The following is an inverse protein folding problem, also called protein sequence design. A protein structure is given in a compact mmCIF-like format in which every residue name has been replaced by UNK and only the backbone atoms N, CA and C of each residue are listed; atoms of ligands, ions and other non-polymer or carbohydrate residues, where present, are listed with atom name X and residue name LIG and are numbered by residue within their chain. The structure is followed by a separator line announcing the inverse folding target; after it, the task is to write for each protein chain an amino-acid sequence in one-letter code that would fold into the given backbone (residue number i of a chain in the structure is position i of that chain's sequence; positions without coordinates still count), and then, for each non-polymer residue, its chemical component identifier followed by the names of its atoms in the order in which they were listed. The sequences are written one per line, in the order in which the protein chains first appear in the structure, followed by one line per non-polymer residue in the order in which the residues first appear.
data_IF_120861644571
#
_entry.id   IF_120861644571
#
_cell.length_a   1.000
_cell.length_b   1.000
_cell.length_c   1.000
_cell.angle_alpha   90.00
_cell.angle_beta   90.00
_cell.angle_gamma   90.00
#
_symmetry.space_group_name_H-M   'P 1'
#
loop_
_entity.id
_entity.type
_entity.pdbx_description
1 polymer ?
#
# COMPACT_ATOMS: atom_id res chain seq x y z
N UNK A 1 0.18 29.24 11.88
CA UNK A 1 1.42 28.16 11.68
C UNK A 1 0.58 26.83 12.08
N UNK A 2 0.67 26.71 13.20
CA UNK A 2 0.56 25.24 13.96
C UNK A 2 -0.93 24.77 13.70
N UNK A 3 -2.36 25.18 13.76
CA UNK A 3 -3.90 25.05 14.01
C UNK A 3 -4.02 24.56 12.23
N UNK A 4 -3.61 25.14 11.35
CA UNK A 4 -3.84 24.55 9.98
C UNK A 4 -3.04 23.45 9.85
N UNK A 5 -1.94 23.33 9.98
CA UNK A 5 -1.06 21.97 9.87
C UNK A 5 -1.98 20.64 10.82
N UNK A 6 -2.57 20.91 12.14
CA UNK A 6 -3.35 19.83 12.41
C UNK A 6 -4.62 19.72 11.77
N UNK A 7 -5.45 20.97 11.25
CA UNK A 7 -6.79 20.87 10.56
C UNK A 7 -6.53 20.08 9.38
N UNK A 8 -5.37 20.11 8.44
CA UNK A 8 -4.91 19.60 7.34
C UNK A 8 -5.12 18.26 7.95
N UNK A 9 -3.64 17.68 8.54
CA UNK A 9 -3.68 16.44 9.18
C UNK A 9 -5.11 15.34 9.93
N UNK A 10 -5.70 16.15 10.40
CA UNK A 10 -7.23 15.56 10.72
C UNK A 10 -8.34 15.23 9.64
N UNK A 11 -8.65 16.44 8.65
CA UNK A 11 -9.45 15.93 7.31
C UNK A 11 -9.04 14.98 6.55
N UNK A 12 -7.34 14.99 6.15
CA UNK A 12 -6.87 13.99 5.77
C UNK A 12 -6.94 12.64 6.34
N UNK A 13 -6.65 12.22 7.27
CA UNK A 13 -7.28 11.20 8.78
C UNK A 13 -8.82 11.02 8.39
N UNK A 14 -9.59 11.93 8.77
CA UNK A 14 -10.92 11.65 8.68
C UNK A 14 -11.44 10.95 7.11
N UNK A 15 -10.64 11.39 6.29
CA UNK A 15 -10.86 10.63 4.59
C UNK A 15 -10.57 9.66 4.49
N UNK A 16 -9.10 9.67 4.90
CA UNK A 16 -9.17 8.16 4.74
C UNK A 16 -9.50 6.97 5.86
N UNK A 17 -10.41 6.86 6.81
CA UNK A 17 -11.14 6.46 7.35
C UNK A 17 -12.46 6.07 6.35
N UNK A 18 -13.06 7.49 5.91
CA UNK A 18 -14.14 7.21 5.59
C UNK A 18 -14.05 6.00 4.06
N UNK A 19 -12.83 6.44 3.38
CA UNK A 19 -12.42 5.58 2.06
C UNK A 19 -12.59 3.99 2.88
N UNK A 20 -11.88 3.70 4.11
CA UNK A 20 -11.47 2.24 4.40
C UNK A 20 -12.74 1.84 5.04
N UNK A 21 -13.62 2.77 5.39
CA UNK A 21 -15.50 2.05 5.39
C UNK A 21 -15.71 1.59 4.01
N UNK A 22 -15.42 2.31 3.55
CA UNK A 22 -16.40 1.71 1.70
C UNK A 22 -15.31 0.65 1.32
N UNK A 23 -14.20 0.12 1.99
CA UNK A 23 -13.32 -1.17 1.23
C UNK A 23 -14.29 -2.22 0.87
N UNK A 24 -13.94 -2.76 0.27
CA UNK A 24 -14.79 -4.22 -0.19
C UNK A 24 -14.27 -5.24 0.14
N UNK A 25 -14.18 -6.29 0.53
CA UNK A 25 -13.22 -7.09 0.84
C UNK A 25 -13.82 -8.40 1.00
N UNK A 26 -12.99 -9.37 0.30
CA UNK A 26 -13.32 -10.94 -0.04
C UNK A 26 -11.92 -11.71 0.17
N UNK A 27 -12.35 -12.87 1.24
CA UNK A 27 -11.69 -13.58 1.84
C UNK A 27 -10.06 -12.79 2.61
N UNK A 28 -10.32 -11.55 2.98
CA UNK A 28 -9.75 -11.17 3.74
C UNK A 28 -8.41 -10.16 3.02
N UNK A 29 -8.83 -10.12 1.52
CA UNK A 29 -8.29 -8.81 0.56
C UNK A 29 -9.06 -8.02 -0.11
N UNK A 30 -8.51 -6.93 -0.34
CA UNK A 30 -9.32 -6.11 -1.00
C UNK A 30 -9.62 -6.48 -2.45
N UNK A 31 -11.40 -6.15 -2.44
CA UNK A 31 -11.79 -6.91 -3.54
C UNK A 31 -11.35 -5.66 -4.76
N UNK A 32 -11.16 -6.11 -6.10
CA UNK A 32 -10.23 -5.65 -7.08
C UNK A 32 -10.79 -6.19 -8.00
N UNK A 33 -12.07 -6.84 -8.16
CA UNK A 33 -12.31 -7.54 -9.84
C UNK A 33 -13.59 -6.62 -9.91
N UNK A 34 -14.79 -6.17 -9.13
CA UNK A 34 -16.00 -4.88 -9.33
C UNK A 34 -14.63 -3.99 -9.81
N UNK A 35 -15.95 -3.23 -10.81
CA UNK A 35 -15.64 -1.94 -10.82
C UNK A 35 -15.79 -0.88 -9.80
N UNK A 36 -16.83 -1.02 -9.31
CA UNK A 36 -16.62 -0.59 -7.35
C UNK A 36 -15.56 -0.68 -6.64
N UNK A 37 -14.72 -2.10 -6.80
CA UNK A 37 -13.84 -2.49 -5.71
C UNK A 37 -12.45 -1.84 -6.16
N UNK A 38 -12.46 -2.23 -7.83
CA UNK A 38 -11.14 -1.26 -8.56
C UNK A 38 -11.33 0.41 -7.75
N UNK A 39 -12.40 0.85 -8.04
CA UNK A 39 -12.12 2.29 -7.51
C UNK A 39 -11.87 2.92 -6.27
N UNK A 40 -12.92 1.55 -5.19
CA UNK A 40 -12.13 1.98 -4.24
C UNK A 40 -11.17 1.86 -3.64
N UNK A 41 -10.83 0.42 -4.16
CA UNK A 41 -9.51 0.69 -3.46
C UNK A 41 -8.39 1.38 -4.23
N UNK A 42 -8.01 2.20 -5.50
CA UNK A 42 -7.69 3.32 -5.90
C UNK A 42 -7.50 4.25 -5.46
N UNK A 43 -8.69 4.76 -4.94
CA UNK A 43 -9.03 5.83 -3.91
C UNK A 43 -8.58 5.78 -2.37
N UNK A 44 -8.54 4.82 -2.08
CA UNK A 44 -7.77 4.29 -0.85
C UNK A 44 -6.59 4.65 -0.56
N UNK A 45 -5.78 3.37 -1.70
CA UNK A 45 -4.38 3.38 -1.93
C UNK A 45 -3.92 5.55 -2.43
N UNK A 46 -4.38 6.05 -3.04
CA UNK A 46 -4.09 7.59 -3.43
C UNK A 46 -4.03 7.69 -1.69
N UNK A 47 -5.15 8.32 -0.89
CA UNK A 47 -5.80 8.87 0.18
C UNK A 47 -4.86 8.26 1.00
N UNK A 48 -3.91 6.81 0.95
CA UNK A 48 -2.83 6.59 1.98
C UNK A 48 -2.04 7.13 1.63
N UNK A 49 -1.22 7.36 0.40
CA UNK A 49 -0.04 8.54 -0.25
C UNK A 49 -0.33 9.87 0.35
N UNK A 50 -0.92 10.09 0.32
CA UNK A 50 -1.81 11.78 0.78
C UNK A 50 -1.58 11.78 2.29
N UNK A 51 -1.88 11.16 2.99
CA UNK A 51 -1.52 10.80 4.33
C UNK A 51 -0.50 10.51 4.35
N UNK A 52 0.53 9.80 4.01
CA UNK A 52 1.87 9.79 4.19
C UNK A 52 2.98 10.56 4.10
N UNK A 53 2.39 11.61 3.30
CA UNK A 53 3.20 13.06 2.78
C UNK A 53 2.43 13.67 3.68
N UNK A 54 1.55 13.58 4.02
CA UNK A 54 1.18 14.90 5.14
C UNK A 54 1.18 14.83 6.87
N UNK A 55 1.69 13.50 7.13
CA UNK A 55 2.50 12.87 8.08
C UNK A 55 3.53 13.08 8.15
N UNK A 56 4.50 13.29 7.30
CA UNK A 56 5.94 13.08 6.66
C UNK A 56 6.59 11.93 7.26
N UNK A 57 5.52 10.89 6.75
CA UNK A 57 6.34 9.80 6.74
C UNK A 57 7.34 8.99 6.28
N UNK A 58 8.58 8.38 6.69
CA UNK A 58 9.72 8.19 5.77
C UNK A 58 9.27 7.60 4.82
N UNK A 59 10.06 7.45 3.59
CA UNK A 59 9.68 6.80 2.61
C UNK A 59 10.85 5.58 2.46
N UNK A 60 10.82 4.50 2.03
CA UNK A 60 11.47 3.29 1.82
C UNK A 60 11.73 3.81 0.36
N UNK A 61 13.04 3.34 0.19
CA UNK A 61 13.70 3.96 -1.14
C UNK A 61 13.00 3.03 -2.06
N UNK A 62 13.21 3.84 -3.40
CA UNK A 62 12.53 3.32 -4.93
C UNK A 62 13.25 3.20 -5.85
N UNK A 63 14.75 3.21 -5.10
CA UNK A 63 16.02 3.40 -5.56
C UNK A 63 16.05 1.41 -6.85
N UNK A 64 15.38 0.90 -6.80
CA UNK A 64 15.26 -0.22 -7.69
C UNK A 64 14.50 -0.28 -8.79
N UNK A 65 13.44 0.93 -8.69
CA UNK A 65 13.24 1.53 -10.17
C UNK A 65 13.53 1.56 -11.40
N UNK A 66 14.81 1.89 -10.76
CA UNK A 66 16.45 2.26 -11.93
C UNK A 66 16.71 0.78 -12.86
N UNK A 67 16.45 -0.36 -12.67
CA UNK A 67 16.26 -1.55 -12.65
C UNK A 67 15.60 -1.92 -13.60
N UNK A 68 14.45 -1.39 -13.71
CA UNK A 68 12.49 -1.88 -13.92
C UNK A 68 13.68 -1.71 -15.82
N UNK A 69 12.70 -2.79 -17.00
CA UNK A 69 12.63 -2.01 -17.96
C UNK A 69 12.04 -0.82 -18.60
N UNK A 70 11.92 -0.26 -19.61
CA UNK A 70 11.68 1.51 -19.79
C UNK A 70 9.89 0.95 -19.55
N UNK A 71 9.23 -0.35 -20.03
CA UNK A 71 7.90 -0.13 -20.20
C UNK A 71 7.12 -0.39 -18.67
N UNK A 72 8.09 -1.12 -17.95
CA UNK A 72 7.41 -0.90 -16.55
C UNK A 72 8.10 0.68 -15.59
N UNK A 73 8.68 0.82 -16.18
CA UNK A 73 9.17 2.46 -15.60
C UNK A 73 8.75 3.68 -15.56
N UNK A 74 7.46 3.43 -17.01
CA UNK A 74 6.78 4.00 -17.12
C UNK A 74 5.52 4.23 -16.40
N UNK A 75 5.36 3.19 -15.46
CA UNK A 75 4.45 3.23 -14.69
C UNK A 75 4.47 3.59 -13.48
N UNK A 76 5.64 4.28 -13.07
CA UNK A 76 6.17 4.69 -12.09
C UNK A 76 6.57 6.10 -11.91
N UNK A 77 6.37 7.09 -11.05
CA UNK A 77 6.78 8.07 -10.86
C UNK A 77 8.23 8.25 -10.13
N UNK A 78 8.98 9.01 -10.76
CA UNK A 78 10.45 8.63 -10.21
C UNK A 78 10.78 9.39 -8.72
N UNK A 79 11.21 8.10 -8.23
CA UNK A 79 12.00 8.33 -6.94
C UNK A 79 10.77 8.81 -5.83
N UNK A 80 9.52 8.82 -6.22
CA UNK A 80 8.11 8.95 -5.32
C UNK A 80 7.75 7.96 -4.98
N UNK A 81 7.21 8.22 -3.85
CA UNK A 81 6.01 7.10 -3.16
C UNK A 81 4.85 7.08 -4.42
N UNK A 82 4.47 5.92 -4.45
CA UNK A 82 3.04 5.27 -5.57
C UNK A 82 2.75 4.16 -5.11
N UNK A 83 1.51 4.02 -4.53
CA UNK A 83 0.85 2.44 -4.36
C UNK A 83 -0.32 2.50 -5.58
N UNK A 84 0.42 1.47 -6.50
CA UNK A 84 -0.50 1.49 -7.78
C UNK A 84 -1.51 0.27 -7.39
N UNK A 85 -2.59 0.15 -8.10
CA UNK A 85 -3.56 -0.93 -7.56
C UNK A 85 -3.13 -2.25 -8.51
N UNK A 86 -2.13 -2.05 -9.76
CA UNK A 86 -1.51 -3.02 -10.41
C UNK A 86 -0.67 -4.01 -9.29
N UNK A 87 -0.37 -3.32 -8.61
CA UNK A 87 1.44 -3.73 -7.40
C UNK A 87 -0.01 -4.42 -6.55
N UNK A 88 -1.00 -4.12 -6.14
CA UNK A 88 -2.19 -4.39 -4.99
C UNK A 88 -2.76 -5.64 -5.68
N UNK A 89 -3.05 -6.05 -7.01
CA UNK A 89 -3.44 -6.93 -7.69
C UNK A 89 -2.94 -7.85 -8.04
N UNK A 90 -1.74 -7.67 -7.83
CA UNK A 90 -0.47 -9.04 -8.12
C UNK A 90 -0.28 -9.87 -6.77
N UNK A 91 -0.90 -8.74 -5.41
CA UNK A 91 -0.70 -10.00 -4.27
C UNK A 91 -1.81 -10.89 -4.56
N UNK A 92 -0.99 -12.32 -4.41
CA UNK A 92 -2.02 -13.46 -4.34
C UNK A 92 -2.67 -13.91 -2.99
N UNK A 93 -3.79 -14.34 -2.92
CA UNK A 93 -4.42 -14.59 -2.04
C UNK A 93 -3.76 -15.49 -1.19
N UNK A 94 -3.66 -15.17 -0.07
CA UNK A 94 -3.18 -15.98 1.11
C UNK A 94 -3.43 -17.58 1.21
N UNK A 95 -4.66 -17.74 0.92
CA UNK A 95 -5.01 -19.58 0.86
C UNK A 95 -4.32 -19.83 -0.85
N UNK A 96 -3.90 -19.33 -1.80
CA UNK A 96 -3.43 -19.95 -3.31
C UNK A 96 -1.85 -19.72 -3.28
N UNK A 97 -1.51 -19.04 -1.97
CA UNK A 97 0.45 -19.42 -2.18
C UNK A 97 0.61 -20.38 -1.87
N UNK A 98 1.25 -21.38 -2.57
CA UNK A 98 1.64 -22.15 -2.76
C UNK A 98 0.86 -23.16 -3.99
N UNK A 99 0.11 -23.09 -4.39
CA UNK A 99 -0.35 -23.44 -5.87
C UNK A 99 0.60 -22.68 -6.72
N UNK A 100 1.64 -23.75 -7.65
CA UNK A 100 1.97 -23.03 -8.95
C UNK A 100 2.41 -22.12 -9.07
N UNK A 101 2.77 -20.89 -7.92
CA UNK A 101 3.05 -19.62 -8.93
C UNK A 101 4.43 -19.67 -9.49
N UNK A 102 4.52 -19.05 -10.59
CA UNK A 102 5.68 -18.70 -11.33
C UNK A 102 6.77 -17.85 -10.79
N UNK A 103 6.45 -17.05 -10.18
CA UNK A 103 6.71 -16.35 -9.15
C UNK A 103 7.93 -16.91 -8.17
N UNK A 104 9.13 -15.79 -7.96
CA UNK A 104 9.74 -16.59 -7.19
C UNK A 104 9.60 -16.59 -5.22
N UNK A 105 9.96 -17.94 -4.43
CA UNK A 105 9.74 -17.60 -3.28
C UNK A 105 10.05 -16.40 -2.66
N UNK A 106 11.29 -15.14 -2.97
CA UNK A 106 11.02 -14.31 -2.30
C UNK A 106 10.14 -13.10 -2.85
N UNK A 107 9.42 -13.16 -4.21
CA UNK A 107 8.16 -12.20 -4.03
C UNK A 107 7.17 -12.71 -3.53
N UNK A 108 6.87 -14.07 -3.24
CA UNK A 108 5.81 -14.80 -2.50
C UNK A 108 5.56 -14.73 -1.22
N UNK A 109 7.11 -14.54 -0.38
CA UNK A 109 7.07 -13.96 0.66
C UNK A 109 7.23 -12.51 1.17
N UNK A 110 7.37 -11.81 0.45
CA UNK A 110 7.10 -10.32 -0.10
C UNK A 110 5.64 -10.24 -0.29
N UNK A 111 4.90 -11.13 -0.65
CA UNK A 111 3.47 -10.60 -0.78
C UNK A 111 2.78 -10.77 0.05
N UNK A 112 2.88 -11.68 1.31
CA UNK A 112 2.66 -12.04 2.58
C UNK A 112 3.09 -11.43 3.81
N UNK A 113 4.54 -10.52 3.34
CA UNK A 113 4.54 -9.26 4.37
C UNK A 113 3.48 -7.85 4.06
N UNK A 114 3.32 -8.02 2.75
CA UNK A 114 2.81 -6.91 1.99
C UNK A 114 1.05 -7.19 2.28
N UNK A 115 0.91 -8.42 2.55
CA UNK A 115 -0.97 -8.30 3.17
C UNK A 115 -0.41 -7.98 4.54
N UNK A 116 0.39 -8.47 5.58
CA UNK A 116 0.10 -8.41 6.68
C UNK A 116 0.32 -7.17 6.73
N UNK A 117 1.18 -6.12 6.11
CA UNK A 117 1.64 -4.45 6.86
C UNK A 117 0.01 -4.13 6.19
N UNK A 118 -0.58 -4.33 4.97
CA UNK A 118 -1.80 -3.82 4.92
C UNK A 118 -2.99 -3.86 5.63
N UNK A 119 -3.04 -5.04 6.26
CA UNK A 119 -3.84 -5.76 7.61
C UNK A 119 -3.84 -4.72 8.18
N UNK A 120 -3.01 -5.04 9.26
CA UNK A 120 -2.27 -4.22 10.83
C UNK A 120 -2.88 -2.58 10.25
N UNK A 121 -2.61 -2.41 9.10
CA UNK A 121 -2.45 -0.98 8.85
C UNK A 121 -3.98 -0.63 8.76
N UNK A 122 -4.95 -1.36 8.44
CA UNK A 122 -6.22 -0.78 8.30
C UNK A 122 -7.30 -1.31 9.63
N UNK A 123 -6.55 -2.30 10.36
CA UNK A 123 -7.18 -2.81 11.43
C UNK A 123 -6.39 -1.54 13.10
N UNK A 124 -5.61 -0.73 12.67
CA UNK A 124 -5.24 0.53 13.49
C UNK A 124 -6.18 2.03 13.48
N UNK A 125 -6.78 1.84 11.68
CA UNK A 125 -7.38 2.56 11.35
C UNK A 125 -8.42 2.91 12.15
N UNK A 126 -8.85 1.44 12.50
CA UNK A 126 -10.41 1.13 13.16
C UNK A 126 -10.42 1.15 14.89
N UNK A 127 -8.88 1.57 15.25
CA UNK A 127 -9.10 2.18 16.55
C UNK A 127 -10.09 2.88 17.77
N UNK A 128 -11.21 2.59 17.74
CA UNK A 128 -11.97 3.69 18.75
C UNK A 128 -10.85 4.16 19.99
N UNK A 129 -11.59 5.38 20.71
CA UNK A 129 -11.00 5.92 21.72
C UNK A 129 -9.33 6.49 22.04
N UNK A 130 -8.75 6.50 21.09
CA UNK A 130 -7.22 7.10 21.21
C UNK A 130 -7.17 8.43 20.86
N UNK A 131 -7.02 9.37 21.74
CA UNK A 131 -6.28 10.88 21.52
C UNK A 131 -5.60 11.17 19.75
N UNK A 132 -5.96 12.21 19.16
CA UNK A 132 -5.34 12.25 17.55
C UNK A 132 -3.97 12.29 17.31
N UNK A 133 -3.21 12.43 18.61
CA UNK A 133 -2.25 12.40 18.86
C UNK A 133 -1.41 10.83 18.93
N UNK A 134 -2.17 9.92 19.47
CA UNK A 134 -1.28 8.61 19.75
C UNK A 134 -1.84 8.12 18.30
N UNK A 135 -3.31 8.50 17.84
CA UNK A 135 -3.56 8.14 16.49
C UNK A 135 -2.54 8.24 15.41
N UNK A 136 -1.98 9.48 15.34
CA UNK A 136 -0.95 9.86 14.53
C UNK A 136 0.20 9.28 14.57
N UNK A 137 0.45 8.59 15.55
CA UNK A 137 1.86 8.21 16.21
C UNK A 137 1.71 6.44 15.35
N UNK A 138 1.08 6.42 16.04
CA UNK A 138 0.57 4.21 15.52
C UNK A 138 0.43 4.39 13.93
N UNK A 139 -0.73 5.38 13.54
CA UNK A 139 -0.14 5.49 12.05
C UNK A 139 1.11 6.13 11.29
N UNK A 140 1.79 6.81 11.68
CA UNK A 140 3.08 6.68 10.96
C UNK A 140 3.80 5.47 10.98
N UNK A 141 3.73 5.21 12.29
CA UNK A 141 4.50 3.66 11.90
C UNK A 141 4.19 2.94 11.05
N UNK A 142 2.76 2.62 11.52
CA UNK A 142 2.02 1.41 10.09
C UNK A 142 2.33 1.83 8.68
N UNK A 143 2.03 2.86 8.66
CA UNK A 143 2.21 3.77 7.40
C UNK A 143 4.17 3.49 6.90
N UNK A 144 4.80 3.75 7.79
CA UNK A 144 6.57 3.22 7.21
C UNK A 144 6.54 2.14 7.10
N UNK A 145 5.68 0.74 8.40
CA UNK A 145 5.92 -0.21 7.95
C UNK A 145 5.63 -1.15 6.29
N UNK A 146 3.91 -0.25 5.95
CA UNK A 146 3.51 -0.62 5.09
C UNK A 146 4.23 -0.14 3.38
N UNK A 147 4.86 1.15 3.73
CA UNK A 147 5.43 1.92 2.85
C UNK A 147 7.00 0.55 2.48
N UNK A 148 7.33 0.50 3.25
CA UNK A 148 8.74 -0.70 3.27
C UNK A 148 8.28 -2.14 2.61
N UNK A 149 7.29 -2.67 3.22
CA UNK A 149 6.19 -3.93 2.57
C UNK A 149 6.30 -3.94 1.42
N UNK A 150 5.67 -2.34 0.69
CA UNK A 150 4.98 -2.33 -0.39
C UNK A 150 6.52 -1.91 -1.78
N UNK A 151 7.45 -1.27 -1.09
CA UNK A 151 8.63 -1.41 -2.22
C UNK A 151 9.75 -2.69 -2.27
N UNK A 152 9.55 -3.69 -1.22
CA UNK A 152 10.39 -4.79 -1.26
C UNK A 152 9.46 -5.83 -2.21
N UNK A 153 7.67 -5.55 -1.58
CA UNK A 153 7.02 -6.55 -2.61
C UNK A 153 7.04 -6.18 -4.44
N UNK A 154 7.02 -4.16 -4.51
CA UNK A 154 7.37 -3.64 -5.77
C UNK A 154 8.23 -4.77 -6.80
N UNK A 155 9.74 -4.24 -5.84
CA UNK A 155 10.81 -4.47 -6.18
C UNK A 155 10.80 -6.36 -7.34
N UNK A 156 10.86 -7.11 -6.06
CA UNK A 156 10.46 -8.54 -6.82
C UNK A 156 9.20 -8.75 -7.29
N UNK A 157 8.21 -8.40 -7.26
CA UNK A 157 7.44 -8.76 -8.95
C UNK A 157 7.53 -8.25 -9.57
N UNK A 158 7.77 -7.02 -10.03
CA UNK A 158 9.00 -6.32 -11.30
C UNK A 158 9.83 -6.81 -11.81
N UNK A 159 10.44 -7.88 -10.88
CA UNK A 159 11.91 -8.08 -11.47
C UNK A 159 11.17 -9.48 -11.98
N UNK A 160 10.49 -10.35 -11.44
CA UNK A 160 10.22 -11.68 -11.91
C UNK A 160 9.49 -11.64 -12.81
N UNK A 161 8.51 -10.47 -13.23
CA UNK A 161 7.74 -9.95 -14.19
C UNK A 161 8.94 -9.62 -15.36
N UNK A 162 9.76 -9.29 -15.37
CA UNK A 162 10.85 -9.02 -16.26
C UNK A 162 11.56 -10.21 -17.10
N UNK A 163 11.93 -11.07 -16.29
CA UNK A 163 12.22 -12.63 -16.17
C UNK A 163 11.52 -13.44 -17.34
N UNK A 164 10.32 -13.53 -16.38
CA UNK A 164 9.13 -13.89 -17.57
C UNK A 164 8.96 -13.77 -18.90
N UNK A 165 8.98 -12.64 -18.72
CA UNK A 165 8.37 -12.05 -20.51
C UNK A 165 10.06 -12.19 -21.29
N UNK A 166 10.91 -12.44 -20.97
CA UNK A 166 12.02 -12.56 -21.68
C UNK A 166 12.05 -14.00 -22.57
#
# INVERSE_FOLDING_TARGET
GRWKVSKRKRAALSRLLSLREGLVESKGQLETRSEHGQQAAREFLQQLEQVAIIFEVAQASRGHRHRFTVNYRALFPRGARCYCRGVLDAVPPLYAIGNTYEFSAETVSRSVDLHHALRDLKVRLTGESSSFRNMSCALRESLEEFDVAWALFEECYIRDLITIEK
#
